data_IF_028610207640
#
_entry.id   IF_028610207640
#
_cell.length_a   1.000
_cell.length_b   1.000
_cell.length_c   1.000
_cell.angle_alpha   90.00
_cell.angle_beta   90.00
_cell.angle_gamma   90.00
#
_symmetry.space_group_name_H-M   'P 1'
#
loop_
_entity.id
_entity.type
_entity.pdbx_description
1 polymer ?
#
# COMPACT_ATOMS: atom_id res chain seq x y z
N UNK A 1 -8.56 -13.32 9.69
CA UNK A 1 -7.29 -13.20 10.13
C UNK A 1 -6.99 -12.14 9.99
N UNK A 2 -6.24 -11.13 11.27
CA UNK A 2 -5.77 -9.68 11.61
C UNK A 2 -4.92 -9.54 10.63
N UNK A 3 -5.18 -7.89 10.19
CA UNK A 3 -4.04 -7.34 9.63
C UNK A 3 -2.55 -7.59 10.35
N UNK A 4 -2.53 -7.76 11.40
CA UNK A 4 -1.13 -8.11 12.00
C UNK A 4 -0.90 -9.51 11.81
N UNK A 5 -1.45 -10.13 11.61
CA UNK A 5 -1.18 -11.59 11.08
C UNK A 5 -0.51 -11.59 9.85
N UNK A 6 -1.16 -11.09 8.93
CA UNK A 6 -1.14 -10.28 7.29
C UNK A 6 0.02 -9.84 7.41
N UNK A 7 1.08 -8.86 7.83
CA UNK A 7 2.17 -8.40 7.84
C UNK A 7 3.40 -9.15 7.27
N UNK A 8 3.21 -10.41 8.25
CA UNK A 8 4.90 -10.83 7.97
C UNK A 8 4.70 -11.75 6.18
N UNK A 9 3.33 -12.40 5.53
CA UNK A 9 2.73 -12.75 4.49
C UNK A 9 3.56 -12.09 3.23
N UNK A 10 2.94 -10.02 3.73
CA UNK A 10 3.24 -9.67 2.95
C UNK A 10 4.84 -9.27 2.53
N UNK A 11 5.70 -9.14 4.02
CA UNK A 11 6.76 -8.93 3.68
C UNK A 11 7.48 -10.25 2.68
N UNK A 12 6.96 -11.47 2.93
CA UNK A 12 7.76 -12.62 2.45
C UNK A 12 7.52 -12.48 0.85
N UNK A 13 6.17 -11.92 0.35
CA UNK A 13 5.36 -12.02 -1.09
C UNK A 13 6.70 -10.54 -1.59
N UNK A 14 6.69 -9.73 -1.08
CA UNK A 14 7.54 -8.57 -1.31
C UNK A 14 9.28 -8.97 -1.47
N UNK A 15 9.68 -9.74 -0.68
CA UNK A 15 11.02 -10.21 -0.70
C UNK A 15 11.27 -11.39 -1.95
N UNK A 16 10.30 -11.78 -2.26
CA UNK A 16 9.95 -12.92 -3.45
C UNK A 16 9.40 -12.09 -4.70
N UNK A 17 9.07 -10.89 -4.62
CA UNK A 17 9.45 -10.42 -6.21
C UNK A 17 11.09 -9.57 -6.43
N UNK A 18 11.07 -10.04 -8.04
CA UNK A 18 11.91 -9.55 -8.31
C UNK A 18 12.26 -7.96 -9.00
N UNK A 19 13.97 -7.74 -8.64
CA UNK A 19 13.93 -6.37 -9.11
C UNK A 19 13.87 -6.23 -10.60
N UNK A 20 13.36 -4.92 -11.14
CA UNK A 20 12.77 -3.67 -10.36
C UNK A 20 11.00 -3.77 -10.20
N UNK A 21 11.44 -4.04 -8.42
CA UNK A 21 9.71 -3.83 -7.79
C UNK A 21 9.51 -2.45 -7.48
N UNK A 22 8.19 -1.91 -7.12
CA UNK A 22 7.32 -1.19 -6.75
C UNK A 22 5.90 -1.27 -5.71
N UNK A 23 5.78 -0.45 -5.13
CA UNK A 23 4.68 -0.85 -4.54
C UNK A 23 3.52 0.43 -4.38
N UNK A 24 2.43 0.08 -4.67
CA UNK A 24 1.34 1.27 -4.69
C UNK A 24 -0.01 0.92 -3.54
N UNK A 25 0.46 1.65 -2.27
CA UNK A 25 -0.57 1.75 -1.03
C UNK A 25 -2.19 2.49 -1.49
N UNK A 26 -3.14 1.78 -1.50
CA UNK A 26 -4.05 2.18 -1.76
C UNK A 26 -5.35 2.18 -0.61
N UNK A 27 -5.65 3.37 -0.48
CA UNK A 27 -6.80 3.76 0.33
C UNK A 27 -6.43 3.73 2.37
N UNK A 28 -7.65 4.20 2.95
CA UNK A 28 -7.11 4.75 4.17
C UNK A 28 -6.86 3.63 4.69
N UNK A 29 -7.09 1.83 4.63
CA UNK A 29 -6.72 1.28 5.19
C UNK A 29 -5.42 1.27 5.48
N UNK A 30 -4.83 0.77 4.34
CA UNK A 30 -3.25 0.61 3.94
C UNK A 30 -2.37 1.80 4.23
N UNK A 31 -3.09 2.77 4.30
CA UNK A 31 -2.09 4.12 4.29
C UNK A 31 -1.96 4.30 5.44
N UNK A 32 -3.08 4.15 6.46
CA UNK A 32 -2.99 4.13 7.99
C UNK A 32 -3.45 3.59 8.98
N UNK A 33 -3.84 2.34 8.71
CA UNK A 33 -5.14 1.50 9.09
C UNK A 33 -6.09 1.88 8.95
N UNK A 34 -6.94 2.90 8.59
CA UNK A 34 -8.35 3.20 7.78
C UNK A 34 -9.03 3.53 8.52
N UNK A 35 -10.49 3.52 9.53
CA UNK A 35 -11.40 3.70 10.01
C UNK A 35 -11.13 3.41 11.46
N UNK A 36 -10.40 2.66 11.52
CA UNK A 36 -10.00 1.63 13.04
C UNK A 36 -8.95 1.75 13.36
N UNK A 37 -7.91 2.99 13.38
CA UNK A 37 -6.39 2.64 12.91
C UNK A 37 -6.44 3.17 14.57
N UNK A 38 -7.34 3.81 15.08
CA UNK A 38 -7.17 4.10 17.07
C UNK A 38 -8.09 3.09 17.67
N UNK A 39 -8.93 2.64 17.11
CA UNK A 39 -9.40 1.82 18.06
C UNK A 39 -9.06 -0.53 17.96
N UNK A 40 -8.58 -0.31 17.18
CA UNK A 40 -8.46 -2.31 16.66
C UNK A 40 -7.30 -2.45 16.62
N UNK A 41 -7.05 -3.40 17.47
CA UNK A 41 -5.68 -4.04 17.75
C UNK A 41 -4.91 -5.21 16.65
N UNK A 42 -6.47 -5.03 15.97
CA UNK A 42 -6.27 -6.38 14.83
C UNK A 42 -5.37 -5.49 13.58
N UNK A 43 -5.23 -4.06 13.58
CA UNK A 43 -4.96 -3.25 12.31
C UNK A 43 -3.31 -3.12 12.20
N UNK A 44 -2.80 -3.03 11.25
CA UNK A 44 -1.56 -2.62 11.18
C UNK A 44 -1.95 -0.40 10.59
N UNK A 45 -0.75 0.26 11.51
CA UNK A 45 -1.11 1.91 11.16
C UNK A 45 -0.08 1.77 10.50
N UNK A 46 -0.23 2.14 9.09
CA UNK A 46 0.09 2.03 7.45
C UNK A 46 1.38 1.22 7.21
N UNK A 47 0.99 0.18 6.43
CA UNK A 47 2.13 -0.35 5.70
C UNK A 47 3.52 0.14 5.39
N UNK A 48 3.63 1.35 5.01
CA UNK A 48 4.79 1.79 4.94
C UNK A 48 5.84 1.83 5.99
N UNK A 49 5.38 1.40 7.45
CA UNK A 49 6.26 0.73 8.08
C UNK A 49 6.65 -0.80 7.88
N UNK A 50 6.09 -1.47 7.12
CA UNK A 50 6.57 -2.76 6.71
C UNK A 50 7.58 -3.11 5.06
N UNK A 51 6.70 -2.44 4.58
CA UNK A 51 7.33 -2.61 3.04
C UNK A 51 7.16 -0.89 2.48
N UNK A 52 8.43 -0.84 1.45
CA UNK A 52 8.38 0.94 0.86
C UNK A 52 7.43 1.13 -0.15
N UNK A 53 6.95 1.88 0.53
CA UNK A 53 5.72 2.43 -0.49
C UNK A 53 5.96 3.41 -1.46
N UNK A 54 5.44 3.37 -2.74
CA UNK A 54 6.22 4.40 -4.10
C UNK A 54 5.18 5.43 -3.86
N UNK A 55 4.30 5.06 -4.46
CA UNK A 55 2.67 5.86 -4.44
C UNK A 55 1.76 5.88 -3.83
N UNK A 56 1.13 7.01 -2.88
CA UNK A 56 0.05 6.91 -2.39
C UNK A 56 -1.30 7.10 -2.83
N UNK A 57 -2.26 6.30 -2.93
CA UNK A 57 -3.51 6.81 -3.62
C UNK A 57 -4.73 6.80 -2.44
N UNK A 58 -5.06 8.18 -2.23
CA UNK A 58 -5.57 8.75 -0.76
C UNK A 58 -6.95 8.44 -0.62
N UNK A 59 -7.78 8.35 -1.82
CA UNK A 59 -9.51 8.22 -2.03
C UNK A 59 -10.09 6.67 -1.30
N UNK A 60 -11.20 7.17 -0.33
CA UNK A 60 -11.58 6.06 0.17
C UNK A 60 -13.13 6.42 0.03
N UNK A 61 -13.85 5.11 -0.31
CA UNK A 61 -13.65 4.38 -1.47
C UNK A 61 -13.01 4.39 -2.37
N UNK A 62 -12.29 3.50 -3.20
CA UNK A 62 -11.15 4.19 -4.36
C UNK A 62 -11.55 4.24 -5.50
N UNK A 63 -11.98 5.13 -6.03
CA UNK A 63 -12.50 5.03 -7.34
C UNK A 63 -11.50 4.89 -8.55
N UNK A 64 -12.25 4.16 -9.43
CA UNK A 64 -11.50 3.36 -10.46
C UNK A 64 -10.31 4.59 -11.75
N UNK A 65 -11.14 5.64 -11.34
CA UNK A 65 -10.03 6.94 -12.01
C UNK A 65 -8.58 7.11 -10.82
N UNK A 66 -9.36 7.08 -9.83
CA UNK A 66 -7.68 7.58 -8.81
C UNK A 66 -7.14 6.62 -8.89
N UNK A 67 -7.45 5.30 -9.34
CA UNK A 67 -6.30 4.00 -9.12
C UNK A 67 -5.57 4.38 -10.60
N UNK A 68 -6.35 4.73 -11.84
CA UNK A 68 -5.53 4.74 -12.64
C UNK A 68 -4.56 5.90 -13.01
N UNK A 69 -5.15 6.60 -11.89
CA UNK A 69 -4.06 8.11 -12.18
C UNK A 69 -2.71 7.91 -10.93
N UNK A 70 -3.25 7.05 -10.01
CA UNK A 70 -1.68 6.18 -9.27
C UNK A 70 -0.92 5.45 -10.20
N UNK A 71 -1.50 4.59 -11.12
CA UNK A 71 -0.72 4.19 -11.88
C UNK A 71 0.26 4.69 -13.10
N UNK A 72 -0.63 5.69 -13.85
CA UNK A 72 0.01 6.79 -14.72
C UNK A 72 1.13 7.48 -14.09
N UNK A 73 0.61 7.68 -12.98
CA UNK A 73 1.95 8.26 -12.13
C UNK A 73 3.12 7.26 -11.36
N UNK A 74 3.01 6.03 -11.51
CA UNK A 74 3.92 5.35 -11.06
C UNK A 74 4.81 5.04 -13.11
N UNK A 75 4.43 4.85 -13.81
CA UNK A 75 4.69 5.10 -15.63
C UNK A 75 5.54 6.23 -15.66
N UNK A 76 5.01 7.37 -15.31
CA UNK A 76 5.58 8.74 -15.17
C UNK A 76 6.93 8.64 -13.99
N UNK A 77 6.52 8.18 -12.90
CA UNK A 77 8.15 7.62 -11.90
C UNK A 77 9.05 6.73 -12.63
N UNK A 78 8.84 5.72 -12.93
CA UNK A 78 9.67 4.90 -13.74
C UNK A 78 10.15 4.92 -15.11
N UNK A 79 9.62 6.46 -16.32
CA UNK A 79 10.17 6.43 -17.57
C UNK A 79 11.03 7.85 -17.10
N UNK A 80 11.04 8.40 -16.04
CA UNK A 80 12.48 9.51 -15.37
C UNK A 80 13.28 8.59 -14.48
N UNK A 81 13.24 7.36 -14.85
CA UNK A 81 14.66 6.54 -14.37
C UNK A 81 15.57 6.38 -15.10
#
# INVERSE_FOLDING_TARGET
>A
MSATQMQMALVEVYDQMPEPRWVISTGRCANRGGYSDHYSYAVVRGYDRIVPVDIYVLECPLMAEALLYGILQLQKKINKR
#
